data_IF_671174822192
#
_entry.id   IF_671174822192
#
_cell.length_a   1.000
_cell.length_b   1.000
_cell.length_c   1.000
_cell.angle_alpha   90.00
_cell.angle_beta   90.00
_cell.angle_gamma   90.00
#
_symmetry.space_group_name_H-M   'P 1'
#
loop_
_entity.id
_entity.type
_entity.pdbx_description
1 polymer ?
#
# COMPACT_ATOMS: atom_id res chain seq x y z
N UNK A 1 -1.80 17.33 26.33
CA UNK A 1 -3.42 16.47 27.15
C UNK A 1 -3.47 15.43 26.22
N UNK A 2 -3.97 14.07 27.01
CA UNK A 2 -3.93 12.99 26.10
C UNK A 2 -5.40 12.74 26.06
N UNK A 3 -5.91 12.07 25.37
CA UNK A 3 -7.24 11.83 24.97
C UNK A 3 -7.58 10.83 26.20
N UNK A 4 -9.04 10.69 26.51
CA UNK A 4 -9.79 9.81 27.48
C UNK A 4 -9.49 8.37 26.73
N UNK A 5 -9.27 7.64 27.74
CA UNK A 5 -8.67 6.19 27.51
C UNK A 5 -9.85 4.76 26.77
N UNK A 6 -10.93 5.81 27.05
CA UNK A 6 -11.94 5.00 26.06
C UNK A 6 -11.98 4.75 24.64
N UNK A 7 -12.12 6.42 24.26
CA UNK A 7 -11.81 6.64 22.89
C UNK A 7 -10.59 6.07 22.35
N UNK A 8 -9.67 6.55 23.30
CA UNK A 8 -8.42 6.00 22.34
C UNK A 8 -8.66 4.69 21.84
N UNK A 9 -8.69 3.36 23.18
CA UNK A 9 -9.14 2.22 22.21
C UNK A 9 -9.90 2.06 21.43
N UNK A 10 -11.57 3.02 21.54
CA UNK A 10 -12.16 3.15 20.13
C UNK A 10 -11.61 3.47 19.12
N UNK A 11 -10.69 4.33 18.95
CA UNK A 11 -9.66 4.61 17.59
C UNK A 11 -9.15 3.78 16.88
N UNK A 12 -8.49 3.40 18.09
CA UNK A 12 -7.50 2.19 17.97
C UNK A 12 -8.07 0.64 17.40
N UNK A 13 -9.30 0.32 17.71
CA UNK A 13 -10.12 -0.64 17.41
C UNK A 13 -11.07 -0.32 15.94
N UNK A 14 -10.55 1.03 15.86
CA UNK A 14 -11.72 1.55 14.58
C UNK A 14 -10.40 1.67 13.22
N UNK A 15 -9.81 2.31 13.68
CA UNK A 15 -8.63 2.75 12.46
C UNK A 15 -7.92 1.95 11.68
N UNK A 16 -8.14 0.58 11.82
CA UNK A 16 -7.80 -0.64 10.43
C UNK A 16 -8.60 -0.99 9.86
N UNK A 17 -10.21 -0.61 10.38
CA UNK A 17 -11.16 -1.22 9.64
C UNK A 17 -10.77 0.22 7.89
N UNK A 18 -11.41 -0.56 6.53
CA UNK A 18 -11.45 0.07 5.63
C UNK A 18 -12.50 1.38 5.29
N UNK A 19 -13.22 0.68 6.19
CA UNK A 19 -14.48 2.17 6.48
C UNK A 19 -14.55 2.19 7.74
N UNK A 20 -14.44 3.23 8.55
CA UNK A 20 -14.70 3.87 9.84
C UNK A 20 -15.45 5.18 10.21
N UNK A 21 -15.51 5.05 11.14
CA UNK A 21 -16.56 6.45 11.80
C UNK A 21 -16.05 6.46 13.24
N UNK A 22 -15.82 7.82 13.74
CA UNK A 22 -15.22 8.10 15.08
C UNK A 22 -16.10 9.47 15.36
N UNK A 23 -16.61 9.34 15.98
CA UNK A 23 -17.27 10.75 17.19
C UNK A 23 -17.02 11.03 18.44
N UNK A 24 -16.48 12.28 19.08
CA UNK A 24 -16.80 12.25 20.43
C UNK A 24 -16.14 13.45 20.65
N UNK A 25 -16.84 13.89 22.21
CA UNK A 25 -16.70 15.31 22.47
C UNK A 25 -15.34 15.57 23.36
N UNK A 26 -13.95 16.19 22.66
CA UNK A 26 -13.32 16.59 23.46
C UNK A 26 -13.06 17.92 24.03
N UNK A 27 -12.19 17.69 25.02
CA UNK A 27 -11.86 18.84 26.15
C UNK A 27 -10.27 18.81 26.37
N UNK A 28 -10.51 20.60 26.04
CA UNK A 28 -8.93 21.20 26.01
C UNK A 28 -8.81 22.56 26.19
N UNK A 29 -8.12 22.67 27.29
CA UNK A 29 -7.92 24.49 27.63
C UNK A 29 -6.92 25.49 26.41
N UNK A 30 -6.68 24.76 25.28
CA UNK A 30 -5.52 25.38 24.70
C UNK A 30 -5.91 24.83 23.02
N UNK A 31 -6.48 23.84 22.48
CA UNK A 31 -6.57 23.50 21.19
C UNK A 31 -7.43 24.31 20.44
N UNK A 32 -8.38 25.06 21.00
CA UNK A 32 -9.63 25.47 20.61
C UNK A 32 -9.58 27.42 20.53
N UNK A 33 -8.90 27.64 21.68
CA UNK A 33 -8.61 29.48 21.89
C UNK A 33 -8.08 30.07 20.60
N UNK A 34 -8.28 30.90 20.66
CA UNK A 34 -7.67 32.48 19.83
C UNK A 34 -5.76 32.32 20.62
N UNK A 35 -5.53 32.63 19.87
CA UNK A 35 -3.76 32.82 20.03
C UNK A 35 -3.12 31.75 20.92
N UNK A 36 -3.28 30.31 20.65
CA UNK A 36 -2.78 29.36 21.27
C UNK A 36 -1.43 28.92 20.14
N UNK A 37 -0.70 28.25 20.30
CA UNK A 37 0.59 27.66 19.31
C UNK A 37 0.54 26.36 18.37
N UNK A 38 0.89 26.32 17.47
CA UNK A 38 0.95 25.49 16.64
C UNK A 38 1.10 23.87 17.57
N UNK A 39 0.41 22.75 17.01
CA UNK A 39 0.88 21.43 17.97
C UNK A 39 0.35 20.66 17.63
N UNK A 40 0.51 19.17 17.84
CA UNK A 40 -0.17 18.37 18.38
C UNK A 40 -1.13 18.35 19.02
N UNK A 41 -2.91 17.94 18.56
CA UNK A 41 -3.69 17.80 19.72
C UNK A 41 -3.35 15.96 20.03
N UNK A 42 -3.53 15.14 19.03
CA UNK A 42 -3.14 14.07 19.64
C UNK A 42 -2.86 12.75 18.30
N UNK A 43 -1.93 12.07 18.43
CA UNK A 43 -1.75 10.98 17.96
C UNK A 43 -2.18 9.55 17.94
N UNK A 44 -2.31 8.50 16.69
CA UNK A 44 -2.70 7.24 17.47
C UNK A 44 -2.03 6.12 16.11
N UNK A 45 -1.03 6.16 15.99
CA UNK A 45 -0.72 5.03 15.67
C UNK A 45 -1.42 3.46 15.95
N UNK A 46 -1.66 2.70 14.78
CA UNK A 46 -2.22 1.28 15.07
C UNK A 46 -2.31 0.50 13.60
N UNK A 47 -1.38 -0.42 13.80
CA UNK A 47 -0.98 -1.58 12.60
C UNK A 47 -0.32 -0.62 11.96
N UNK A 48 -0.35 -0.49 10.28
CA UNK A 48 -0.09 0.13 9.14
C UNK A 48 -0.41 1.55 9.47
N UNK A 49 -1.50 1.79 10.31
CA UNK A 49 -2.51 3.00 9.97
C UNK A 49 -2.07 3.95 11.22
N UNK A 50 -2.42 5.43 10.87
CA UNK A 50 -1.81 6.77 11.52
C UNK A 50 -2.58 7.63 11.35
N UNK A 51 -3.15 8.32 12.56
CA UNK A 51 -4.18 8.80 12.51
C UNK A 51 -3.60 10.17 13.60
N UNK A 52 -3.83 11.65 13.54
CA UNK A 52 -3.30 13.08 13.59
C UNK A 52 -4.12 13.73 13.47
N UNK A 53 -4.77 14.52 14.56
CA UNK A 53 -4.76 15.65 14.41
C UNK A 53 -3.97 17.08 15.02
N UNK A 54 -3.93 17.73 13.93
CA UNK A 54 -2.82 19.01 14.50
C UNK A 54 -3.63 20.51 14.86
N UNK A 55 -2.98 21.29 15.21
CA UNK A 55 -3.19 22.81 14.61
C UNK A 55 -2.00 23.35 14.31
N UNK A 56 -2.60 24.41 13.23
CA UNK A 56 -1.31 25.64 12.86
C UNK A 56 -1.49 26.47 13.51
N UNK A 57 -0.65 27.65 13.40
CA UNK A 57 -0.64 29.06 13.97
C UNK A 57 -1.62 29.85 13.14
N UNK A 58 -2.17 29.53 12.33
CA UNK A 58 -3.22 30.05 11.46
C UNK A 58 -5.00 29.75 12.31
N UNK A 59 -4.99 28.80 13.21
CA UNK A 59 -5.96 28.20 13.89
C UNK A 59 -6.84 27.01 13.01
N UNK A 60 -6.04 26.43 11.90
CA UNK A 60 -6.72 25.41 10.86
C UNK A 60 -6.38 24.19 11.53
N UNK A 61 -7.59 23.44 12.00
CA UNK A 61 -7.14 21.98 12.43
C UNK A 61 -6.91 21.23 10.97
N UNK A 62 -6.18 20.37 11.29
CA UNK A 62 -5.97 19.35 10.29
C UNK A 62 -5.96 18.25 10.57
N UNK A 63 -6.41 17.13 9.88
CA UNK A 63 -7.04 15.73 10.51
C UNK A 63 -6.34 14.88 9.40
N UNK A 64 -5.26 14.17 9.36
CA UNK A 64 -4.55 13.70 8.99
C UNK A 64 -4.92 12.09 9.21
N UNK A 65 -5.06 11.33 8.33
CA UNK A 65 -5.59 9.66 7.99
C UNK A 65 -4.24 9.19 7.50
N UNK A 66 -3.28 8.28 7.38
CA UNK A 66 -2.71 7.19 6.77
C UNK A 66 -2.83 5.42 6.79
N UNK A 67 -2.85 5.08 5.74
CA UNK A 67 -2.90 3.50 5.34
C UNK A 67 -1.37 3.29 4.48
N UNK A 68 -1.19 2.18 4.23
CA UNK A 68 -0.20 1.34 3.16
C UNK A 68 -0.88 1.77 2.14
N UNK A 69 -2.49 1.59 2.10
CA UNK A 69 -3.19 1.28 0.18
C UNK A 69 -3.66 2.31 -0.09
N UNK A 70 -3.70 3.29 1.11
CA UNK A 70 -4.53 4.36 0.64
C UNK A 70 -3.65 5.79 0.82
N UNK A 71 -2.44 5.81 1.14
CA UNK A 71 -1.57 6.81 1.34
C UNK A 71 -2.21 7.67 3.03
N UNK A 72 -1.33 9.08 2.60
CA UNK A 72 -2.12 9.99 3.90
C UNK A 72 -2.57 11.22 3.07
N UNK A 73 -4.02 11.18 3.56
CA UNK A 73 -4.64 12.15 3.46
C UNK A 73 -4.67 13.16 4.53
N UNK A 74 -5.89 14.44 4.34
CA UNK A 74 -5.84 15.73 5.10
C UNK A 74 -6.74 16.34 5.00
N UNK A 75 -7.75 16.41 5.89
CA UNK A 75 -9.13 17.28 5.95
C UNK A 75 -8.30 18.47 6.93
N UNK A 76 -8.56 19.55 6.65
CA UNK A 76 -8.16 20.94 7.28
C UNK A 76 -9.76 21.60 7.31
N UNK A 77 -9.53 22.00 8.56
CA UNK A 77 -11.24 22.91 9.55
C UNK A 77 -10.62 24.37 9.00
N UNK A 78 -10.54 25.20 8.99
CA UNK A 78 -10.37 26.29 9.81
C UNK A 78 -11.57 27.15 10.87
N UNK A 79 -10.94 27.20 11.72
CA UNK A 79 -11.93 27.94 12.69
C UNK A 79 -11.61 29.20 13.26
N UNK A 80 -11.44 30.12 12.19
CA UNK A 80 -11.45 31.53 12.20
C UNK A 80 -13.82 31.56 12.12
N UNK A 81 -13.40 32.57 12.35
CA UNK A 81 -14.81 33.28 12.59
C UNK A 81 -15.23 32.76 13.99
N UNK A 82 -14.83 30.78 15.05
CA UNK A 82 -15.90 30.38 15.70
C UNK A 82 -14.99 31.25 16.83
N UNK A 83 -16.05 31.25 17.94
CA UNK A 83 -15.21 32.01 19.56
C UNK A 83 -14.54 31.34 19.81
N UNK A 84 -14.04 31.77 21.01
CA UNK A 84 -13.22 30.29 21.52
C UNK A 84 -13.75 29.71 22.37
N UNK A 85 -13.27 28.63 22.30
CA UNK A 85 -14.13 27.67 23.05
C UNK A 85 -13.04 26.34 23.78
N UNK A 86 -13.95 25.71 25.18
CA UNK A 86 -12.79 24.06 25.44
C UNK A 86 -13.27 23.32 25.05
N UNK A 87 -14.40 23.09 24.57
CA UNK A 87 -14.94 21.36 24.22
C UNK A 87 -15.61 21.39 22.40
N UNK A 88 -14.80 21.04 21.82
CA UNK A 88 -15.28 20.14 20.56
C UNK A 88 -16.06 19.37 20.45
N UNK A 89 -16.81 19.35 19.68
CA UNK A 89 -17.91 18.00 18.92
C UNK A 89 -16.71 17.93 18.03
N UNK A 90 -15.74 16.31 17.80
CA UNK A 90 -15.26 15.81 16.62
C UNK A 90 -16.00 14.57 16.18
N UNK A 91 -15.95 14.62 14.89
CA UNK A 91 -16.26 13.41 14.16
C UNK A 91 -15.42 13.35 12.60
N UNK A 92 -14.90 11.95 12.83
CA UNK A 92 -13.77 11.64 11.41
C UNK A 92 -14.82 10.33 10.90
N UNK A 93 -14.66 10.52 9.50
CA UNK A 93 -14.86 9.03 8.51
C UNK A 93 -13.95 9.32 7.78
N UNK A 94 -13.60 7.73 7.44
CA UNK A 94 -12.81 7.68 6.50
C UNK A 94 -13.15 6.27 5.62
N UNK A 95 -13.05 5.72 4.14
CA UNK A 95 -12.92 4.92 3.21
C UNK A 95 -11.65 5.15 2.52
N UNK A 96 -11.07 4.35 1.33
CA UNK A 96 -10.61 4.27 0.55
C UNK A 96 -10.69 5.33 -0.11
N UNK A 97 -11.58 5.85 -0.40
CA UNK A 97 -12.12 7.42 -1.47
C UNK A 97 -11.88 8.07 -1.07
N UNK A 98 -12.44 8.41 0.52
CA UNK A 98 -12.73 9.64 0.94
C UNK A 98 -12.23 9.48 2.36
N UNK A 99 -12.21 11.00 2.85
CA UNK A 99 -11.56 10.92 4.35
C UNK A 99 -12.65 12.83 4.87
N UNK A 100 -13.33 12.37 6.16
CA UNK A 100 -14.24 13.81 6.41
C UNK A 100 -13.81 13.86 7.80
N UNK A 101 -13.64 15.23 7.77
CA UNK A 101 -13.62 16.08 9.41
C UNK A 101 -15.17 16.59 9.47
N UNK A 102 -15.16 16.94 10.54
CA UNK A 102 -16.18 17.58 11.06
C UNK A 102 -16.35 18.09 12.60
N UNK A 103 -16.07 19.90 12.64
CA UNK A 103 -15.68 20.11 14.12
C UNK A 103 -17.04 21.01 14.91
N UNK A 104 -17.11 21.23 15.68
CA UNK A 104 -17.51 22.37 16.28
C UNK A 104 -17.70 22.64 17.70
N UNK A 105 -17.92 23.86 17.99
CA UNK A 105 -18.24 24.01 19.78
C UNK A 105 -19.16 22.99 20.50
N UNK A 106 -18.73 22.64 21.28
CA UNK A 106 -20.04 21.75 21.88
C UNK A 106 -21.11 22.30 22.69
N UNK A 107 -22.31 22.71 22.59
CA UNK A 107 -22.97 23.19 23.00
C UNK A 107 -23.52 24.40 22.82
N UNK A 108 -22.62 24.87 21.96
CA UNK A 108 -23.00 26.46 21.29
C UNK A 108 -23.51 25.81 19.63
N UNK A 109 -25.04 26.66 19.59
CA UNK A 109 -25.52 26.87 18.35
C UNK A 109 -24.81 27.53 17.14
N UNK A 110 -23.84 27.06 16.62
CA UNK A 110 -23.04 27.71 15.65
C UNK A 110 -22.52 26.61 14.19
N UNK A 111 -23.59 25.37 14.39
CA UNK A 111 -23.42 24.35 13.27
C UNK A 111 -21.65 23.80 13.13
N UNK A 112 -22.04 22.66 12.88
CA UNK A 112 -21.11 21.69 12.91
C UNK A 112 -19.83 22.15 11.42
N UNK A 113 -18.89 22.41 11.65
CA UNK A 113 -17.65 22.98 10.50
C UNK A 113 -17.24 21.52 9.75
N UNK A 114 -17.31 21.21 8.32
CA UNK A 114 -16.69 20.23 7.50
C UNK A 114 -15.67 20.28 6.65
N UNK A 115 -15.09 19.22 6.32
CA UNK A 115 -14.06 19.23 5.85
C UNK A 115 -13.97 18.18 4.72
N UNK A 116 -13.28 17.89 3.54
CA UNK A 116 -13.17 16.88 2.73
C UNK A 116 -11.78 16.53 2.89
N UNK A 117 -11.45 15.71 2.68
CA UNK A 117 -9.94 15.14 2.82
C UNK A 117 -8.98 14.77 1.93
N UNK A 118 -8.24 15.62 1.37
CA UNK A 118 -7.06 15.30 -0.28
C UNK A 118 -5.97 14.63 0.27
N UNK A 119 -5.49 14.12 -0.91
CA UNK A 119 -4.33 13.22 -1.04
C UNK A 119 -2.98 15.03 -0.03
N UNK A 120 -2.40 14.06 0.90
CA UNK A 120 -1.13 15.20 1.79
C UNK A 120 0.03 14.93 1.05
N UNK A 121 0.97 16.72 0.83
CA UNK A 121 2.16 16.86 0.64
C UNK A 121 3.01 15.72 1.75
N UNK A 122 2.72 15.36 2.42
CA UNK A 122 3.22 15.22 3.75
C UNK A 122 2.70 13.47 3.76
N UNK A 123 3.81 12.11 3.90
CA UNK A 123 3.37 11.13 4.17
C UNK A 123 3.47 10.84 5.49
N UNK A 124 2.43 10.13 6.13
CA UNK A 124 3.08 9.31 7.22
C UNK A 124 3.23 7.82 7.76
N UNK A 125 4.05 7.19 7.82
CA UNK A 125 4.08 5.56 7.68
C UNK A 125 4.71 5.05 8.97
N UNK A 126 4.19 4.17 9.62
CA UNK A 126 4.69 3.18 10.30
C UNK A 126 6.00 2.37 10.62
N UNK A 127 6.72 2.42 11.01
CA UNK A 127 7.52 1.10 11.29
C UNK A 127 7.72 -0.12 11.70
N UNK A 128 8.23 -0.76 11.33
CA UNK A 128 7.95 -2.32 12.03
C UNK A 128 8.26 -2.26 13.14
N UNK A 129 8.99 -1.61 13.86
CA UNK A 129 8.99 -1.10 15.23
C UNK A 129 8.33 0.06 16.18
N UNK A 130 6.65 0.60 15.31
CA UNK A 130 6.29 1.28 15.69
C UNK A 130 6.53 2.15 16.04
N UNK A 131 8.23 3.40 15.63
CA UNK A 131 7.61 4.31 15.09
C UNK A 131 7.56 4.96 13.80
N UNK A 132 6.61 6.36 14.11
CA UNK A 132 5.93 7.17 13.25
C UNK A 132 7.55 7.88 12.11
N UNK A 133 7.14 8.06 11.15
CA UNK A 133 8.51 8.49 9.78
C UNK A 133 7.15 9.35 9.28
N UNK A 134 7.25 10.81 9.43
CA UNK A 134 7.06 12.03 8.53
C UNK A 134 7.65 12.19 7.20
N UNK A 135 7.31 11.92 6.09
CA UNK A 135 8.27 11.81 4.79
C UNK A 135 7.32 12.64 3.73
N UNK A 136 8.60 13.80 3.58
CA UNK A 136 7.93 14.95 2.40
C UNK A 136 7.83 16.01 3.34
N UNK A 137 7.15 17.11 2.31
CA UNK A 137 6.92 18.12 3.18
C UNK A 137 6.18 19.23 1.68
N UNK A 138 5.72 20.39 1.56
CA UNK A 138 5.13 21.27 0.86
C UNK A 138 6.43 21.40 -0.44
N UNK A 139 6.28 21.25 -1.89
CA UNK A 139 7.56 21.43 -2.26
C UNK A 139 9.24 20.10 -2.15
N UNK A 140 8.25 19.12 -1.77
CA UNK A 140 9.77 18.14 -0.94
C UNK A 140 8.80 17.40 -1.64
N UNK A 141 9.33 16.36 -3.27
CA UNK A 141 9.11 14.91 -3.19
C UNK A 141 10.01 13.60 -2.83
N UNK A 142 9.58 12.79 -1.78
CA UNK A 142 10.42 11.76 -1.25
C UNK A 142 9.72 10.42 -1.90
N UNK A 143 10.58 9.96 -2.77
CA UNK A 143 10.48 8.44 -3.15
C UNK A 143 11.21 7.35 -2.52
N UNK A 144 10.93 6.29 -2.13
CA UNK A 144 11.74 5.00 -2.05
C UNK A 144 12.20 5.48 -0.50
N UNK A 145 12.10 5.52 0.02
CA UNK A 145 12.50 5.96 1.33
C UNK A 145 12.94 4.54 2.23
N UNK A 146 13.46 4.16 2.64
CA UNK A 146 14.19 2.94 3.39
C UNK A 146 14.94 3.02 4.44
N UNK A 147 14.42 2.94 5.92
CA UNK A 147 14.78 3.38 6.89
C UNK A 147 15.82 1.64 7.82
N UNK A 148 16.89 2.13 8.21
CA UNK A 148 17.88 1.11 8.74
C UNK A 148 17.96 1.20 9.89
N UNK A 149 17.59 0.84 11.33
CA UNK A 149 18.18 0.66 12.96
C UNK A 149 18.53 -0.53 12.68
N UNK A 150 20.36 -0.13 13.48
CA UNK A 150 21.44 -1.45 13.70
C UNK A 150 21.16 -2.77 12.87
N UNK A 151 21.40 -2.11 11.33
CA UNK A 151 21.19 -3.28 10.35
C UNK A 151 19.74 -3.67 10.01
N UNK A 152 18.65 -3.54 10.88
CA UNK A 152 17.41 -3.94 10.31
C UNK A 152 16.63 -2.86 9.69
N UNK A 153 15.86 -3.38 8.69
CA UNK A 153 15.01 -2.69 7.77
C UNK A 153 13.75 -2.35 9.03
N UNK A 154 13.35 -0.99 9.16
CA UNK A 154 12.77 -0.30 9.82
C UNK A 154 11.46 0.27 9.14
N UNK A 155 11.73 0.84 8.38
CA UNK A 155 10.68 1.24 7.32
C UNK A 155 11.03 0.89 5.55
N UNK A 156 9.93 0.51 5.13
CA UNK A 156 10.19 -0.23 3.18
C UNK A 156 8.87 0.94 2.82
N UNK A 157 9.42 1.18 1.49
CA UNK A 157 8.44 1.69 0.75
C UNK A 157 7.33 0.85 0.64
N UNK A 158 6.22 1.64 0.40
CA UNK A 158 4.91 0.57 0.08
C UNK A 158 4.70 -0.06 -0.84
N UNK A 159 3.98 -0.81 -1.05
CA UNK A 159 3.61 -1.48 -2.33
C UNK A 159 3.66 -0.90 -3.35
N UNK A 160 2.56 0.21 -3.25
CA UNK A 160 2.62 0.99 -4.06
C UNK A 160 2.97 2.18 -4.73
N UNK A 161 3.74 2.51 -3.76
CA UNK A 161 5.10 3.11 -3.88
C UNK A 161 6.18 2.54 -4.63
N UNK A 162 6.77 0.84 -4.84
CA UNK A 162 7.31 0.41 -5.46
C UNK A 162 6.89 0.17 -6.88
N UNK A 163 5.91 0.26 -7.00
CA UNK A 163 5.07 0.23 -8.12
C UNK A 163 5.68 1.75 -9.14
N UNK A 164 5.06 2.81 -8.53
CA UNK A 164 4.97 3.83 -8.89
C UNK A 164 6.73 4.02 -9.31
N UNK A 165 7.52 3.69 -8.13
CA UNK A 165 9.18 4.22 -8.72
C UNK A 165 9.05 2.84 -9.92
N UNK A 166 9.09 2.02 -10.23
CA UNK A 166 9.26 1.02 -11.54
C UNK A 166 8.81 2.24 -12.28
N UNK A 167 7.80 2.32 -12.48
CA UNK A 167 6.94 3.09 -13.92
C UNK A 167 8.03 4.14 -13.70
N UNK A 168 8.18 5.09 -13.06
CA UNK A 168 9.21 6.12 -13.08
C UNK A 168 10.71 5.77 -13.51
N UNK A 169 10.69 4.91 -13.36
CA UNK A 169 12.25 4.21 -13.91
C UNK A 169 12.50 3.85 -15.25
N UNK A 170 11.40 3.37 -15.76
CA UNK A 170 11.30 3.20 -17.01
C UNK A 170 10.91 4.39 -17.47
N UNK A 171 9.88 5.45 -17.27
CA UNK A 171 9.77 6.69 -18.22
C UNK A 171 11.02 7.22 -18.12
N UNK A 172 11.84 7.72 -17.21
CA UNK A 172 13.39 7.95 -17.51
C UNK A 172 14.39 7.16 -18.23
N UNK A 173 14.21 5.77 -18.23
CA UNK A 173 14.98 4.91 -19.55
C UNK A 173 14.98 5.32 -20.75
N UNK A 174 13.30 5.69 -20.92
CA UNK A 174 12.86 6.16 -22.13
C UNK A 174 13.30 7.74 -22.60
N UNK A 175 13.86 8.16 -21.64
CA UNK A 175 14.63 9.55 -22.22
C UNK A 175 15.88 9.37 -22.53
N UNK A 176 16.66 8.59 -22.29
CA UNK A 176 17.74 8.07 -23.13
C UNK A 176 18.07 8.39 -24.84
N UNK A 177 19.21 8.21 -24.50
CA UNK A 177 19.65 8.23 -26.48
C UNK A 177 20.54 7.60 -26.89
N UNK A 178 20.54 7.45 -27.96
CA UNK A 178 21.67 6.42 -28.24
C UNK A 178 21.65 6.62 -29.98
N UNK A 179 22.96 6.70 -30.48
CA UNK A 179 23.60 6.36 -32.30
C UNK A 179 23.47 5.22 -32.78
N UNK A 180 23.27 4.13 -31.37
CA UNK A 180 23.06 2.76 -31.97
C UNK A 180 21.64 2.20 -32.44
N UNK A 181 20.75 3.13 -32.66
CA UNK A 181 19.80 2.89 -33.22
C UNK A 181 18.61 1.79 -32.92
N UNK A 182 18.26 0.99 -33.69
CA UNK A 182 17.18 -0.11 -33.29
C UNK A 182 17.64 -1.44 -31.62
N UNK A 183 19.19 -0.93 -31.57
CA UNK A 183 20.07 -1.99 -30.52
C UNK A 183 19.51 -1.13 -29.18
N UNK A 184 19.41 0.09 -29.46
CA UNK A 184 19.29 0.75 -28.08
C UNK A 184 18.15 0.66 -27.65
N UNK A 185 17.05 0.68 -28.81
CA UNK A 185 15.25 0.60 -28.68
C UNK A 185 14.91 -0.98 -28.12
N UNK A 186 15.78 -1.76 -28.45
CA UNK A 186 15.71 -3.11 -28.00
C UNK A 186 16.54 -3.32 -26.54
N UNK A 187 17.10 -2.79 -26.29
CA UNK A 187 18.02 -2.50 -25.26
C UNK A 187 16.87 -1.78 -23.96
N UNK A 188 16.63 -0.48 -24.57
CA UNK A 188 15.61 -0.40 -23.89
C UNK A 188 13.98 -0.97 -23.50
N UNK A 189 13.32 -1.38 -24.13
CA UNK A 189 12.46 -2.50 -24.35
C UNK A 189 12.40 -3.53 -22.99
N UNK A 190 13.79 -4.30 -23.46
CA UNK A 190 14.13 -5.57 -22.58
C UNK A 190 14.17 -5.01 -21.87
N UNK A 191 15.02 -3.92 -21.35
CA UNK A 191 15.12 -3.68 -19.64
C UNK A 191 13.92 -3.34 -18.62
N UNK A 192 12.89 -2.38 -19.82
CA UNK A 192 11.66 -2.12 -19.56
C UNK A 192 10.53 -3.44 -19.07
N UNK A 193 10.88 -4.59 -19.49
CA UNK A 193 9.89 -5.75 -19.52
C UNK A 193 10.69 -6.60 -18.32
N UNK A 194 11.80 -6.58 -18.64
CA UNK A 194 12.68 -6.82 -16.40
C UNK A 194 12.38 -6.08 -15.44
N UNK A 195 11.93 -4.96 -15.55
CA UNK A 195 11.88 -3.83 -14.45
C UNK A 195 9.90 -3.97 -14.14
N UNK A 196 9.10 -4.10 -15.37
CA UNK A 196 7.82 -4.18 -14.88
C UNK A 196 7.65 -5.70 -14.52
N UNK A 197 8.39 -6.81 -14.79
CA UNK A 197 8.43 -8.27 -13.89
C UNK A 197 8.69 -8.31 -12.52
N UNK A 198 9.91 -7.25 -12.31
CA UNK A 198 10.17 -6.97 -11.25
C UNK A 198 9.36 -6.57 -10.27
N UNK A 199 8.98 -4.94 -10.88
CA UNK A 199 8.23 -4.55 -10.10
C UNK A 199 6.19 -5.04 -9.94
N UNK A 200 5.89 -6.13 -10.39
CA UNK A 200 4.79 -7.09 -9.94
C UNK A 200 5.36 -7.52 -8.80
N UNK A 201 6.29 -8.69 -8.67
CA UNK A 201 6.68 -9.35 -7.74
C UNK A 201 7.25 -8.82 -6.75
N UNK A 202 7.72 -7.09 -6.70
CA UNK A 202 7.92 -6.50 -5.32
C UNK A 202 6.76 -5.45 -5.20
N UNK A 203 5.86 -5.50 -5.42
CA UNK A 203 4.71 -5.02 -5.53
C UNK A 203 3.74 -5.95 -4.70
N UNK A 204 3.93 -7.10 -5.27
CA UNK A 204 2.89 -8.14 -4.79
C UNK A 204 3.34 -8.81 -3.76
N UNK A 205 4.49 -8.95 -3.77
CA UNK A 205 4.92 -9.71 -1.90
C UNK A 205 4.64 -8.40 -1.01
N UNK A 206 5.02 -7.14 -1.33
CA UNK A 206 4.90 -6.07 -0.58
C UNK A 206 3.71 -5.86 -0.38
N UNK A 207 2.68 -6.37 -0.53
CA UNK A 207 1.11 -5.77 -0.56
C UNK A 207 0.39 -6.91 -0.02
N UNK A 208 0.99 -7.87 0.17
CA UNK A 208 0.46 -9.16 0.92
C UNK A 208 0.48 -9.02 2.16
N UNK A 209 2.21 -8.24 2.66
CA UNK A 209 1.68 -8.40 4.00
C UNK A 209 1.50 -6.84 4.53
N UNK A 210 1.29 -6.30 3.81
CA UNK A 210 1.01 -4.79 3.88
C UNK A 210 -1.00 -5.13 4.23
N UNK A 211 -1.67 -6.09 3.86
CA UNK A 211 -2.88 -5.97 4.08
C UNK A 211 -3.32 -6.28 5.77
N UNK A 212 -1.70 -7.33 5.62
CA UNK A 212 -2.13 -7.69 7.47
C UNK A 212 -2.34 -6.34 8.05
N UNK A 213 -1.18 -5.58 7.85
CA UNK A 213 -0.98 -4.33 9.14
C UNK A 213 -2.31 -3.21 8.80
N UNK A 214 -3.29 -3.85 7.80
CA UNK A 214 -4.64 -2.72 7.80
C UNK A 214 -5.66 -3.57 7.94
N UNK A 215 -5.01 -4.31 9.11
CA UNK A 215 -6.01 -5.21 10.19
C UNK A 215 -6.73 -6.52 9.44
N UNK A 216 -6.63 -6.55 7.87
CA UNK A 216 -7.46 -7.98 7.55
C UNK A 216 -6.42 -9.24 7.94
N UNK A 217 -7.54 -10.01 8.63
CA UNK A 217 -6.50 -10.95 9.40
C UNK A 217 -6.22 -12.42 7.94
N UNK A 218 -5.41 -12.24 7.91
CA UNK A 218 -4.70 -13.85 6.73
C UNK A 218 -5.31 -15.16 6.85
N UNK A 219 -5.62 -15.62 6.01
CA UNK A 219 -5.78 -17.08 6.09
C UNK A 219 -4.33 -17.80 6.21
N UNK A 220 -3.32 -17.77 7.14
CA UNK A 220 -1.91 -18.42 6.65
C UNK A 220 -1.90 -19.92 6.85
N UNK A 221 -2.87 -20.45 7.54
CA UNK A 221 -3.25 -21.77 7.50
C UNK A 221 -3.35 -22.44 5.76
N UNK A 222 -4.39 -21.75 5.29
CA UNK A 222 -4.57 -22.49 3.98
C UNK A 222 -3.50 -21.77 2.83
N UNK A 223 -2.69 -20.70 3.03
CA UNK A 223 -1.43 -20.33 2.70
C UNK A 223 -0.64 -21.74 2.65
N UNK A 224 -0.55 -21.85 4.15
CA UNK A 224 0.30 -22.94 4.38
C UNK A 224 -0.02 -24.65 3.19
N UNK A 225 -1.06 -24.46 3.37
CA UNK A 225 -0.99 -26.00 3.14
C UNK A 225 -1.47 -25.75 1.14
N UNK A 226 -1.74 -24.71 0.79
CA UNK A 226 -1.25 -24.27 -0.59
C UNK A 226 0.20 -24.54 -1.41
N UNK A 227 0.90 -24.01 -0.26
CA UNK A 227 2.25 -24.22 -0.98
C UNK A 227 3.34 -25.31 -0.22
N UNK A 228 2.99 -25.81 0.66
CA UNK A 228 3.72 -26.70 1.52
C UNK A 228 3.28 -28.03 0.78
N UNK A 229 4.31 -28.84 0.65
CA UNK A 229 3.73 -30.55 0.16
C UNK A 229 3.30 -31.47 1.16
N UNK A 230 2.78 -32.52 0.62
CA UNK A 230 2.13 -33.33 1.86
C UNK A 230 2.78 -33.75 3.12
N UNK A 231 4.10 -34.42 2.71
CA UNK A 231 4.85 -34.77 3.74
C UNK A 231 5.12 -33.82 4.52
N UNK A 232 5.45 -32.09 3.83
CA UNK A 232 5.19 -30.96 5.12
C UNK A 232 3.90 -30.99 5.79
N UNK A 233 2.80 -31.48 5.32
CA UNK A 233 2.02 -31.09 6.08
C UNK A 233 1.61 -31.79 6.99
N UNK A 234 2.16 -33.03 7.08
CA UNK A 234 2.19 -34.00 7.82
C UNK A 234 3.08 -34.20 9.08
N UNK A 235 3.99 -33.42 9.33
CA UNK A 235 5.38 -33.20 9.87
C UNK A 235 5.34 -32.53 11.46
N UNK A 236 3.76 -31.87 11.17
CA UNK A 236 3.81 -30.92 12.59
C UNK A 236 4.28 -29.47 12.19
N UNK A 237 4.86 -29.12 11.02
CA UNK A 237 5.44 -28.26 11.30
C UNK A 237 4.85 -26.88 10.89
N UNK A 238 3.29 -26.95 11.28
CA UNK A 238 2.47 -25.45 11.14
C UNK A 238 2.84 -25.58 12.60
N UNK A 239 2.30 -25.94 13.63
CA UNK A 239 2.42 -25.95 14.89
C UNK A 239 3.81 -24.82 15.14
N UNK A 240 5.00 -25.87 14.51
CA UNK A 240 6.47 -24.97 14.90
C UNK A 240 6.04 -23.98 14.60
N UNK A 241 5.59 -23.36 13.44
CA UNK A 241 6.14 -22.07 12.62
C UNK A 241 4.65 -20.96 13.49
N UNK A 242 3.82 -21.74 14.36
CA UNK A 242 2.93 -20.90 15.42
C UNK A 242 3.39 -20.58 16.47
N UNK A 243 4.35 -21.69 17.18
CA UNK A 243 5.32 -21.84 18.22
C UNK A 243 6.10 -20.60 18.18
N UNK A 244 7.02 -20.32 16.61
CA UNK A 244 8.16 -19.60 16.36
C UNK A 244 7.75 -17.88 16.56
N UNK A 245 6.12 -17.97 15.31
CA UNK A 245 6.15 -16.65 15.56
C UNK A 245 5.86 -16.55 16.68
N UNK A 246 5.08 -16.63 17.52
CA UNK A 246 4.94 -16.52 19.45
C UNK A 246 6.30 -15.95 20.17
N UNK A 247 7.28 -16.88 19.98
CA UNK A 247 8.70 -16.60 20.52
C UNK A 247 9.49 -15.48 19.98
N UNK A 248 8.79 -15.06 18.62
CA UNK A 248 10.15 -13.82 17.85
C UNK A 248 9.40 -12.74 18.08
N UNK A 249 7.97 -12.47 18.93
CA UNK A 249 6.51 -11.26 18.18
C UNK A 249 6.80 -11.31 17.03
N UNK A 250 6.56 -12.10 15.88
CA UNK A 250 6.26 -12.35 14.42
C UNK A 250 4.84 -12.34 14.09
N UNK A 251 4.64 -11.72 13.17
CA UNK A 251 3.04 -12.49 12.70
C UNK A 251 3.36 -13.94 12.37
N UNK A 252 2.27 -14.77 12.22
CA UNK A 252 2.11 -15.80 11.51
C UNK A 252 2.24 -16.21 10.36
N UNK A 253 1.91 -14.94 9.74
CA UNK A 253 1.68 -14.94 8.27
C UNK A 253 3.27 -14.86 7.69
N UNK A 254 4.08 -14.03 8.66
CA UNK A 254 5.28 -13.92 7.82
C UNK A 254 6.13 -14.98 8.26
N UNK A 255 6.10 -15.67 9.57
CA UNK A 255 6.40 -16.73 9.67
C UNK A 255 6.28 -18.22 8.81
N UNK A 256 5.32 -18.29 7.89
CA UNK A 256 4.81 -18.71 7.16
C UNK A 256 5.56 -18.44 5.86
N UNK A 257 5.57 -16.95 5.33
CA UNK A 257 6.39 -16.77 4.11
C UNK A 257 7.80 -16.90 4.29
N UNK A 258 8.46 -17.01 5.78
CA UNK A 258 9.77 -17.43 5.68
C UNK A 258 10.14 -18.98 5.06
N UNK A 259 8.57 -19.61 5.67
CA UNK A 259 8.82 -21.04 4.92
C UNK A 259 8.44 -21.55 3.77
N UNK A 260 7.65 -20.93 3.08
CA UNK A 260 6.87 -21.30 1.99
C UNK A 260 7.41 -20.48 0.71
N UNK A 261 8.36 -21.14 -0.41
CA UNK A 261 8.61 -20.16 -1.57
C UNK A 261 7.83 -19.77 -2.44
N UNK A 262 7.41 -18.81 -2.29
CA UNK A 262 6.22 -17.83 -3.49
C UNK A 262 6.52 -17.03 -4.58
N UNK A 263 6.35 -17.56 -5.57
CA UNK A 263 7.35 -16.97 -6.72
C UNK A 263 5.73 -15.67 -7.74
N UNK A 264 5.64 -14.75 -7.17
CA UNK A 264 4.94 -14.01 -7.31
C UNK A 264 5.50 -13.52 -8.84
N UNK A 265 6.38 -13.50 -9.45
CA UNK A 265 6.91 -13.60 -11.13
C UNK A 265 5.76 -14.64 -11.81
N UNK A 266 5.84 -15.75 -11.17
CA UNK A 266 4.53 -16.37 -11.62
C UNK A 266 3.32 -15.79 -11.31
N UNK A 267 2.04 -15.83 -12.48
CA UNK A 267 0.70 -15.37 -12.69
C UNK A 267 -0.12 -16.49 -11.82
N UNK A 268 0.38 -18.16 -11.80
CA UNK A 268 -0.40 -18.61 -11.29
C UNK A 268 -0.24 -18.92 -9.65
N UNK A 269 0.99 -19.44 -9.04
CA UNK A 269 1.23 -18.54 -7.93
C UNK A 269 0.83 -17.62 -7.36
N UNK A 270 1.09 -16.31 -7.52
CA UNK A 270 0.47 -15.17 -7.20
C UNK A 270 -1.38 -14.96 -7.47
N UNK A 271 -1.90 -15.57 -8.09
CA UNK A 271 -2.96 -15.64 -7.57
C UNK A 271 -3.85 -17.02 -6.57
N UNK A 272 -2.93 -18.07 -6.83
CA UNK A 272 -2.89 -19.05 -5.66
C UNK A 272 -2.66 -18.50 -4.43
N UNK A 273 -2.31 -17.69 -3.93
CA UNK A 273 -1.48 -16.89 -2.74
C UNK A 273 -2.38 -15.93 -2.34
N UNK A 274 -2.90 -14.94 -2.86
CA UNK A 274 -3.71 -14.26 -2.83
C UNK A 274 -5.47 -15.01 -2.60
N UNK A 275 -5.61 -15.84 -3.80
CA UNK A 275 -7.21 -16.32 -3.20
C UNK A 275 -7.07 -17.14 -1.72
N UNK A 276 -5.33 -17.93 -1.59
CA UNK A 276 -5.34 -18.92 -0.67
C UNK A 276 -5.62 -17.90 0.86
N UNK A 277 -5.16 -16.48 1.10
CA UNK A 277 -4.47 -15.93 2.07
C UNK A 277 -6.09 -14.94 1.92
N UNK A 278 -6.06 -14.42 1.45
CA UNK A 278 -7.04 -13.27 1.08
C UNK A 278 -8.86 -13.43 0.89
N UNK A 279 -8.65 -14.68 -0.10
CA UNK A 279 -9.92 -14.68 -0.73
C UNK A 279 -10.26 -14.26 -2.14
N UNK A 280 -9.41 -13.60 -2.55
CA UNK A 280 -9.07 -12.89 -3.42
C UNK A 280 -8.54 -13.60 -4.90
N UNK A 281 -10.05 -13.31 -5.73
CA UNK A 281 -10.12 -14.00 -6.90
C UNK A 281 -9.65 -13.35 -8.13
N UNK A 282 -7.97 -13.29 -8.76
CA UNK A 282 -8.01 -12.32 -9.59
C UNK A 282 -8.39 -12.36 -11.00
N UNK A 283 -8.80 -13.82 -11.10
CA UNK A 283 -10.08 -13.87 -12.44
C UNK A 283 -11.28 -13.01 -12.50
N UNK A 284 -11.60 -12.17 -10.76
CA UNK A 284 -13.14 -11.81 -10.83
C UNK A 284 -12.74 -10.39 -10.38
N UNK A 285 -11.40 -9.96 -10.66
CA UNK A 285 -11.54 -8.78 -10.36
C UNK A 285 -11.58 -7.38 -11.47
N UNK A 286 -12.18 -7.62 -12.48
CA UNK A 286 -12.14 -6.65 -13.71
C UNK A 286 -10.94 -7.11 -14.45
N UNK A 287 -10.25 -7.81 -15.07
CA UNK A 287 -8.68 -8.41 -15.66
C UNK A 287 -9.40 -8.95 -16.77
N UNK A 288 -9.24 -8.85 -18.14
CA UNK A 288 -10.27 -9.28 -19.34
C UNK A 288 -8.92 -10.24 -19.48
N UNK A 289 -9.52 -11.55 -20.24
CA UNK A 289 -8.62 -12.58 -20.58
C UNK A 289 -7.74 -12.37 -21.35
N UNK A 290 -7.55 -10.94 -22.86
CA UNK A 290 -6.48 -11.22 -22.94
C UNK A 290 -5.79 -10.07 -22.45
N UNK A 291 -5.91 -9.42 -21.42
CA UNK A 291 -4.40 -8.71 -20.94
C UNK A 291 -3.87 -10.06 -19.96
N UNK A 292 -4.58 -10.77 -19.14
CA UNK A 292 -4.06 -11.92 -18.30
C UNK A 292 -3.25 -12.69 -19.69
N UNK A 293 -3.62 -12.78 -20.51
CA UNK A 293 -2.88 -13.92 -21.28
C UNK A 293 -1.56 -12.75 -22.17
N UNK A 294 -1.54 -11.66 -22.02
CA UNK A 294 -0.71 -10.78 -22.47
C UNK A 294 0.66 -10.80 -21.16
N UNK A 295 -0.16 -10.14 -20.19
CA UNK A 295 0.71 -10.57 -18.93
C UNK A 295 1.81 -11.77 -18.82
N UNK A 296 0.95 -12.81 -19.29
CA UNK A 296 1.60 -14.49 -19.09
C UNK A 296 3.09 -14.35 -20.04
N UNK A 297 2.69 -13.84 -21.40
CA UNK A 297 3.54 -13.83 -22.68
C UNK A 297 4.84 -13.01 -21.75
N UNK A 298 4.32 -11.60 -21.31
CA UNK A 298 5.80 -11.02 -21.32
C UNK A 298 6.59 -11.14 -19.91
N UNK A 299 5.82 -11.69 -18.51
CA UNK A 299 6.17 -13.11 -17.88
C UNK A 299 7.56 -13.75 -18.59
N UNK A 300 6.97 -14.62 -19.27
CA UNK A 300 7.52 -15.17 -20.08
C UNK A 300 8.70 -14.67 -21.12
N UNK A 301 8.60 -13.50 -22.02
CA UNK A 301 10.03 -12.79 -22.04
C UNK A 301 11.11 -12.47 -21.64
N UNK A 302 10.44 -12.00 -20.60
CA UNK A 302 11.30 -11.82 -18.93
C UNK A 302 12.46 -12.73 -18.96
N UNK A 303 11.85 -13.97 -18.80
CA UNK A 303 12.77 -15.26 -18.49
C UNK A 303 13.92 -15.29 -19.32
N UNK A 304 13.54 -15.47 -20.87
CA UNK A 304 14.48 -15.23 -22.30
C UNK A 304 15.56 -14.13 -22.01
N UNK A 305 14.90 -12.83 -21.60
CA UNK A 305 15.76 -11.76 -21.86
C UNK A 305 17.14 -11.90 -20.85
N UNK A 306 16.56 -12.66 -19.16
CA UNK A 306 17.09 -12.26 -18.42
C UNK A 306 18.38 -13.57 -17.95
N UNK A 307 18.25 -14.81 -18.97
CA UNK A 307 18.54 -16.02 -19.06
C UNK A 307 19.28 -16.42 -20.51
N UNK A 308 18.77 -15.79 -21.66
CA UNK A 308 19.58 -15.99 -22.69
C UNK A 308 20.68 -14.18 -23.32
N UNK A 309 19.84 -13.32 -23.19
CA UNK A 309 20.53 -12.24 -23.55
C UNK A 309 19.18 -10.84 -23.59
N UNK A 310 20.10 -9.57 -22.77
CA UNK A 310 19.67 -8.19 -23.04
C UNK A 310 19.45 -7.80 -24.24
N UNK A 311 20.10 -8.26 -25.80
CA UNK A 311 19.89 -7.76 -26.65
C UNK A 311 18.92 -8.51 -27.84
N UNK A 312 18.23 -9.40 -26.85
CA UNK A 312 17.10 -10.11 -28.08
C UNK A 312 16.70 -9.69 -28.42
N UNK A 313 16.48 -9.37 -29.99
CA UNK A 313 15.40 -8.80 -30.68
C UNK A 313 14.13 -9.18 -30.86
N UNK A 314 13.86 -10.83 -30.97
CA UNK A 314 12.82 -11.74 -30.98
C UNK A 314 12.47 -12.31 -29.85
N UNK A 315 11.51 -11.46 -29.01
CA UNK A 315 11.21 -12.57 -28.10
C UNK A 315 10.17 -13.62 -28.21
N UNK A 316 9.66 -14.39 -28.50
CA UNK A 316 9.10 -15.83 -29.10
C UNK A 316 9.96 -16.43 -30.50
N UNK A 317 11.30 -16.08 -30.64
CA UNK A 317 12.21 -17.08 -31.28
C UNK A 317 12.20 -18.17 -31.56
N UNK A 318 11.73 -19.17 -30.01
CA UNK A 318 11.54 -20.64 -29.82
C UNK A 318 10.51 -21.24 -30.72
N UNK A 319 9.39 -20.35 -30.59
CA UNK A 319 8.21 -20.11 -31.54
C UNK A 319 7.57 -19.72 -33.03
N UNK A 320 8.88 -19.03 -33.85
CA UNK A 320 9.24 -19.43 -34.73
C UNK A 320 9.06 -19.79 -35.93
N UNK A 321 8.90 -20.75 -37.04
CA UNK A 321 8.17 -19.88 -37.79
C UNK A 321 6.48 -19.85 -37.88
N UNK A 322 6.13 -21.05 -36.86
CA UNK A 322 4.93 -21.47 -37.00
C UNK A 322 3.81 -20.18 -35.96
N UNK A 323 4.35 -19.11 -35.45
CA UNK A 323 4.20 -18.22 -34.68
C UNK A 323 4.80 -16.67 -35.56
N UNK A 324 3.91 -15.41 -35.85
CA UNK A 324 4.78 -14.31 -35.85
C UNK A 324 5.93 -13.87 -34.99
N UNK A 325 6.63 -13.12 -35.47
CA UNK A 325 8.24 -12.81 -34.59
C UNK A 325 7.46 -11.41 -33.19
N UNK A 326 7.99 -11.46 -32.52
CA UNK A 326 7.78 -10.69 -31.78
C UNK A 326 8.87 -9.51 -31.24
N UNK A 327 9.01 -8.28 -31.89
CA UNK A 327 9.89 -7.55 -31.27
C UNK A 327 9.85 -6.79 -30.46
N UNK A 328 11.42 -7.02 -29.88
CA UNK A 328 11.69 -6.11 -28.83
C UNK A 328 11.22 -4.27 -29.53
N UNK A 329 10.61 -3.38 -29.44
CA UNK A 329 10.33 -2.26 -29.79
C UNK A 329 9.67 -1.55 -28.77
N UNK A 330 9.07 -0.21 -29.11
CA UNK A 330 8.50 1.07 -27.89
C UNK A 330 7.55 0.55 -27.84
N UNK A 331 6.56 0.22 -29.13
CA UNK A 331 5.03 -0.18 -29.00
C UNK A 331 4.91 -1.47 -28.31
N UNK A 332 5.73 -2.90 -27.91
CA UNK A 332 5.81 -3.63 -27.33
C UNK A 332 5.67 -3.09 -25.53
N UNK A 333 6.70 -2.08 -25.08
CA UNK A 333 7.18 -1.57 -23.99
C UNK A 333 6.05 -1.10 -23.76
N UNK A 334 5.26 -0.23 -24.25
CA UNK A 334 4.03 0.54 -24.22
C UNK A 334 3.06 -0.06 -24.02
N UNK A 335 2.98 -1.06 -24.66
CA UNK A 335 1.42 -1.89 -24.55
C UNK A 335 2.00 -3.33 -23.48
N UNK A 336 3.28 -3.22 -22.78
CA UNK A 336 3.46 -4.63 -21.35
C UNK A 336 3.13 -3.46 -20.35
N UNK A 337 3.57 -2.10 -20.44
CA UNK A 337 3.23 -0.79 -19.05
C UNK A 337 1.73 -1.01 -18.85
N UNK A 338 1.21 -0.54 -20.16
CA UNK A 338 -0.26 -0.69 -19.93
C UNK A 338 -1.09 -1.65 -19.13
N UNK A 339 -0.56 -3.15 -19.56
CA UNK A 339 -1.23 -4.19 -19.50
C UNK A 339 -0.58 -4.91 -17.57
N UNK A 340 0.83 -4.51 -17.58
CA UNK A 340 0.95 -4.26 -16.41
C UNK A 340 0.19 -3.06 -15.08
N UNK A 341 -0.10 -1.86 -15.14
CA UNK A 341 -0.41 -0.76 -14.60
C UNK A 341 -2.11 -1.51 -14.56
N UNK A 342 -2.68 -2.05 -15.48
CA UNK A 342 -3.86 -2.19 -15.06
C UNK A 342 -4.31 -3.35 -14.26
N UNK A 343 -2.79 -4.12 -14.49
CA UNK A 343 -3.04 -5.31 -13.54
C UNK A 343 -3.08 -5.26 -12.03
N UNK A 344 -1.69 -4.27 -11.64
CA UNK A 344 -1.57 -3.78 -10.42
C UNK A 344 -2.70 -2.97 -9.92
N UNK A 345 -3.35 -2.00 -11.40
CA UNK A 345 -4.58 -1.10 -10.18
C UNK A 345 -5.59 -2.26 -9.83
N UNK A 346 -6.07 -2.93 -10.57
CA UNK A 346 -7.37 -3.85 -9.99
C UNK A 346 -6.82 -4.75 -8.95
N UNK A 347 -5.92 -5.11 -8.96
CA UNK A 347 -5.28 -5.90 -7.62
C UNK A 347 -5.18 -4.96 -6.70
N UNK A 348 -4.36 -3.75 -6.50
CA UNK A 348 -4.82 -3.03 -5.58
C UNK A 348 -5.91 -2.78 -5.42
N UNK A 349 -7.12 -1.96 -6.09
CA UNK A 349 -8.39 -1.88 -5.39
C UNK A 349 -8.99 -2.83 -4.72
N UNK A 350 -9.26 -4.17 -5.69
CA UNK A 350 -9.50 -5.06 -4.72
C UNK A 350 -8.75 -5.60 -3.26
N UNK A 351 -7.50 -4.98 -3.39
CA UNK A 351 -7.22 -5.48 -1.71
C UNK A 351 -7.55 -4.69 -0.95
N UNK A 352 -7.46 -3.04 -1.28
CA UNK A 352 -7.94 -1.71 -0.29
C UNK A 352 -9.43 -1.74 -0.17
N UNK A 353 -10.54 -2.79 -1.18
CA UNK A 353 -11.80 -2.79 -0.94
C UNK A 353 -11.95 -3.85 0.57
N UNK A 354 -10.86 -5.26 0.70
CA UNK A 354 -11.41 -6.15 1.26
C UNK A 354 -11.84 -5.37 3.04
N UNK A 355 -12.32 -6.02 3.47
CA UNK A 355 -12.82 -6.04 4.77
C UNK A 355 -12.85 -6.91 5.92
N UNK A 356 -12.44 -6.49 7.57
CA UNK A 356 -11.86 -6.84 8.56
C UNK A 356 -13.34 -7.74 8.60
N UNK A 357 -12.90 -9.15 9.00
CA UNK A 357 -14.32 -10.10 9.30
C UNK A 357 -14.76 -9.32 10.86
N UNK A 358 -14.77 -8.87 11.42
CA UNK A 358 -15.50 -8.07 12.68
C UNK A 358 -16.51 -7.18 12.11
N UNK A 359 -16.05 -6.86 10.81
CA UNK A 359 -16.96 -5.92 10.26
C UNK A 359 -18.55 -6.36 9.52
N UNK A 360 -18.81 -8.11 9.60
CA UNK A 360 -19.64 -8.86 9.21
C UNK A 360 -20.73 -8.98 10.32
N UNK A 361 -20.71 -8.35 11.69
CA UNK A 361 -21.74 -8.49 12.66
C UNK A 361 -22.66 -7.16 12.33
#
# INVERSE_FOLDING_TARGET
MSLPPVIFRQIVDAICRSIGTIEFVYSSSDAFLDNQKAGIIFEIPSGGHYFRLDRTKERVLRFFHSSPGTGTRVAAIDLNGLPSFDKAFLAFTWSPEETNFHCGPHGVDVGLLHATGSPSPVSFRIGNDGSVFQLGDTGVQVMGTRVRRGGSLVLAPTAIEIWNITIQAIDLLWTGRSDQGFLFEMLQTNSSLAMLVAGLESYASSRFIEIEKEGITPQANALFDAFSSKLVRQSGQLEDLKAKAAQTNQSFLAAVLDNVKINFQDFDSLKRAFNATYGIKIGNIGIDSNSISELRRFIGYRHRIVHVSPLLGILNESDVPPAEPVFANRALSTQATKVFCLVVDKLHKATVALRSSDAAV
#
